data_IF_976553166766
#
_entry.id   IF_976553166766
#
_cell.length_a   1.000
_cell.length_b   1.000
_cell.length_c   1.000
_cell.angle_alpha   90.00
_cell.angle_beta   90.00
_cell.angle_gamma   90.00
#
_symmetry.space_group_name_H-M   'P 1'
#
loop_
_entity.id
_entity.type
_entity.pdbx_description
1 polymer ?
#
# COMPACT_ATOMS: atom_id res chain seq x y z
N UNK A 1 13.82 -12.80 -10.71
CA UNK A 1 14.21 -12.57 -12.54
C UNK A 1 13.71 -12.28 -13.45
N UNK A 2 13.07 -12.11 -14.39
CA UNK A 2 12.62 -11.79 -15.69
C UNK A 2 13.54 -11.64 -16.55
N UNK A 3 14.21 -12.65 -17.80
CA UNK A 3 15.09 -12.84 -18.45
C UNK A 3 15.09 -13.51 -19.55
N UNK A 4 15.18 -13.09 -20.58
CA UNK A 4 14.42 -13.63 -22.36
C UNK A 4 13.31 -14.37 -22.14
N UNK A 5 12.33 -13.63 -21.54
CA UNK A 5 11.16 -14.23 -21.32
C UNK A 5 10.90 -15.60 -20.07
N UNK A 6 11.98 -15.46 -19.72
CA UNK A 6 12.29 -16.89 -18.31
C UNK A 6 12.08 -16.14 -17.08
N UNK A 7 11.42 -16.89 -16.27
CA UNK A 7 11.53 -16.31 -14.60
C UNK A 7 12.23 -16.96 -13.81
N UNK A 8 13.54 -16.82 -13.50
CA UNK A 8 14.09 -16.84 -12.39
C UNK A 8 13.80 -17.22 -11.16
N UNK A 9 13.09 -17.83 -10.51
CA UNK A 9 12.70 -17.60 -8.75
C UNK A 9 13.68 -18.69 -8.30
N UNK A 10 14.37 -16.72 -7.23
CA UNK A 10 15.60 -16.86 -6.00
C UNK A 10 14.96 -17.99 -4.98
N UNK A 11 13.62 -17.36 -4.17
CA UNK A 11 13.29 -17.87 -3.29
C UNK A 11 11.46 -17.62 -2.65
N UNK A 12 11.04 -18.79 -2.28
CA UNK A 12 9.89 -18.58 -1.66
C UNK A 12 9.15 -18.76 -0.51
N UNK A 13 8.50 -17.87 0.17
CA UNK A 13 8.26 -18.16 1.46
C UNK A 13 6.70 -18.54 1.68
N UNK A 14 6.61 -19.55 2.59
CA UNK A 14 5.01 -19.93 3.23
C UNK A 14 4.16 -18.85 3.42
N UNK A 15 5.04 -17.98 4.44
CA UNK A 15 3.96 -17.31 4.83
C UNK A 15 3.65 -15.72 3.75
N UNK A 16 2.66 -15.46 4.19
CA UNK A 16 2.37 -13.45 3.34
C UNK A 16 3.44 -13.10 3.65
N UNK A 17 3.98 -11.85 2.72
CA UNK A 17 4.67 -10.57 3.26
C UNK A 17 3.42 -9.51 3.94
N UNK A 18 4.32 -9.13 4.84
CA UNK A 18 3.65 -7.98 5.69
C UNK A 18 3.43 -6.76 4.65
N UNK A 19 2.75 -5.80 5.31
CA UNK A 19 2.39 -4.80 4.63
C UNK A 19 1.15 -4.54 4.03
N UNK A 20 0.75 -4.88 4.35
CA UNK A 20 -0.88 -5.10 3.44
C UNK A 20 -0.78 -5.55 1.99
N UNK A 21 0.26 -6.21 1.52
CA UNK A 21 0.36 -6.78 -0.03
C UNK A 21 -1.01 -7.85 -0.27
N UNK A 22 -1.61 -8.29 0.94
CA UNK A 22 -2.20 -9.09 0.84
C UNK A 22 -3.56 -8.24 -0.28
N UNK A 23 -4.04 -7.44 -0.34
CA UNK A 23 -4.90 -6.52 -0.75
C UNK A 23 -4.52 -6.21 -2.12
N UNK A 24 -3.17 -5.97 -2.62
CA UNK A 24 -2.43 -5.61 -3.91
C UNK A 24 -2.49 -7.20 -4.84
N UNK A 25 -2.09 -7.84 -3.85
CA UNK A 25 -2.88 -9.25 -4.94
C UNK A 25 -4.01 -9.71 -4.86
N UNK A 26 -4.81 -9.28 -4.43
CA UNK A 26 -6.27 -9.42 -4.46
C UNK A 26 -6.97 -8.58 -5.89
N UNK A 27 -6.23 -7.15 -5.69
CA UNK A 27 -6.37 -6.20 -7.10
C UNK A 27 -5.85 -6.92 -7.94
N UNK A 28 -4.70 -7.56 -7.98
CA UNK A 28 -4.15 -7.68 -9.50
C UNK A 28 -4.38 -9.13 -10.10
N UNK A 29 -5.29 -10.01 -8.55
CA UNK A 29 -5.62 -11.64 -9.55
C UNK A 29 -6.61 -12.06 -9.19
N UNK A 30 -7.42 -10.99 -8.88
CA UNK A 30 -8.73 -11.31 -8.00
C UNK A 30 -9.02 -12.39 -6.88
N UNK A 31 -7.66 -12.83 -6.19
CA UNK A 31 -7.53 -13.84 -5.22
C UNK A 31 -7.57 -13.49 -4.10
N UNK A 32 -8.73 -13.45 -3.34
CA UNK A 32 -8.34 -13.30 -1.94
C UNK A 32 -7.90 -13.95 -0.95
N UNK A 33 -6.15 -13.59 -0.60
CA UNK A 33 -5.27 -14.17 -0.21
C UNK A 33 -5.70 -14.94 1.08
N UNK A 34 -6.47 -13.73 1.99
CA UNK A 34 -6.53 -14.07 3.31
C UNK A 34 -7.98 -15.25 3.79
N UNK A 35 -8.80 -14.92 3.05
CA UNK A 35 -9.85 -15.75 2.97
C UNK A 35 -9.35 -17.60 2.24
N UNK A 36 -8.59 -17.54 1.26
CA UNK A 36 -8.39 -18.51 0.89
C UNK A 36 -7.02 -19.39 1.84
N UNK A 37 -6.10 -18.41 2.78
CA UNK A 37 -5.60 -19.00 4.14
C UNK A 37 -6.52 -19.71 5.23
N UNK A 38 -7.78 -19.02 5.05
CA UNK A 38 -8.76 -19.75 5.89
C UNK A 38 -9.59 -20.67 5.69
N UNK A 39 -9.60 -20.88 4.53
CA UNK A 39 -10.35 -22.32 3.83
C UNK A 39 -9.60 -23.56 4.02
N UNK A 40 -7.79 -22.98 3.77
CA UNK A 40 -6.95 -24.09 4.06
C UNK A 40 -6.84 -24.83 5.54
N UNK A 41 -6.64 -23.72 6.31
CA UNK A 41 -7.12 -23.88 7.73
C UNK A 41 -8.39 -24.20 8.14
N UNK A 42 -9.58 -24.60 7.67
CA UNK A 42 -10.61 -25.60 7.89
C UNK A 42 -10.73 -26.42 6.67
N UNK A 43 -9.77 -27.20 6.02
CA UNK A 43 -9.27 -28.03 5.46
C UNK A 43 -10.62 -28.14 4.07
N UNK A 44 -10.68 -26.64 3.75
CA UNK A 44 -11.42 -26.99 2.47
C UNK A 44 -10.58 -26.18 1.26
N UNK A 45 -10.95 -26.49 0.07
CA UNK A 45 -9.42 -26.28 -0.97
C UNK A 45 -10.23 -24.67 -1.18
N UNK A 46 -9.04 -23.70 -1.19
CA UNK A 46 -9.00 -22.38 -1.47
C UNK A 46 -9.42 -22.03 -2.88
N UNK A 47 -10.19 -21.07 -2.71
CA UNK A 47 -10.81 -20.28 -4.08
C UNK A 47 -10.12 -19.76 -4.89
N UNK A 48 -9.79 -20.69 -6.47
CA UNK A 48 -8.73 -19.45 -6.90
C UNK A 48 -9.52 -18.52 -8.01
N UNK A 49 -9.37 -17.47 -8.03
CA UNK A 49 -9.95 -16.92 -9.37
C UNK A 49 -9.28 -16.92 -11.08
N UNK A 50 -9.87 -16.96 -12.21
CA UNK A 50 -9.34 -16.81 -12.80
C UNK A 50 -8.16 -15.34 -12.98
N UNK A 51 -7.30 -15.66 -13.58
CA UNK A 51 -6.37 -14.17 -13.86
C UNK A 51 -7.43 -13.69 -14.83
N UNK A 52 -8.34 -12.22 -14.15
CA UNK A 52 -8.61 -11.45 -15.24
C UNK A 52 -7.65 -10.26 -15.26
N UNK A 53 -8.18 -9.35 -16.25
CA UNK A 53 -7.18 -7.72 -17.54
C UNK A 53 -6.55 -7.51 -16.10
N UNK A 54 -5.02 -6.94 -16.42
CA UNK A 54 -3.86 -6.53 -16.41
C UNK A 54 -4.42 -5.05 -15.94
N UNK A 55 -4.77 -4.95 -14.60
CA UNK A 55 -4.58 -3.70 -13.80
C UNK A 55 -3.27 -3.20 -13.81
N UNK A 56 -2.96 -1.69 -13.37
CA UNK A 56 -1.66 -0.95 -12.90
C UNK A 56 -1.97 -0.88 -11.71
N UNK A 57 -1.60 -1.40 -10.66
CA UNK A 57 -1.58 -1.03 -9.26
C UNK A 57 -0.32 -0.74 -8.12
N UNK A 58 0.06 -0.06 -7.34
CA UNK A 58 0.71 0.34 -6.21
C UNK A 58 0.32 0.50 -4.68
N UNK A 59 0.88 -0.27 -4.14
CA UNK A 59 0.54 -0.25 -2.65
C UNK A 59 1.65 0.55 -1.90
N UNK A 60 1.10 2.07 -1.92
CA UNK A 60 2.80 3.30 -1.77
C UNK A 60 2.43 3.32 -0.10
N UNK A 61 3.74 3.66 0.52
CA UNK A 61 3.86 3.25 1.74
C UNK A 61 4.33 4.66 1.95
N UNK A 62 3.90 5.29 3.49
CA UNK A 62 4.38 6.87 3.74
C UNK A 62 4.89 6.60 4.88
N UNK A 63 6.12 7.49 5.26
CA UNK A 63 7.15 7.46 6.00
C UNK A 63 7.09 8.78 6.37
N UNK A 64 6.92 9.19 7.71
CA UNK A 64 7.36 10.62 8.23
C UNK A 64 8.75 11.27 9.08
N UNK A 65 9.01 12.71 9.09
CA UNK A 65 9.74 12.94 9.67
C UNK A 65 9.80 12.87 11.45
N UNK A 66 10.61 12.94 12.03
CA UNK A 66 10.52 12.88 14.02
C UNK A 66 9.37 14.04 14.35
N UNK A 67 8.45 13.63 14.58
CA UNK A 67 7.21 14.17 15.43
C UNK A 67 6.20 13.53 16.20
N UNK A 68 5.64 14.07 16.94
CA UNK A 68 3.86 13.39 17.39
C UNK A 68 3.05 13.52 16.43
N UNK A 69 2.70 12.55 16.08
CA UNK A 69 1.42 11.82 15.25
C UNK A 69 -0.02 12.91 15.63
N UNK A 70 -0.78 13.95 15.46
CA UNK A 70 -1.58 14.91 15.71
C UNK A 70 -2.89 14.71 15.29
N UNK A 71 -2.84 14.53 13.83
CA UNK A 71 -3.99 13.63 12.54
C UNK A 71 -3.23 13.59 11.30
N UNK A 72 -4.17 12.73 10.76
CA UNK A 72 -4.13 11.92 9.70
C UNK A 72 -5.32 12.93 8.47
N UNK A 73 -4.49 13.27 7.72
CA UNK A 73 -5.59 14.67 6.68
C UNK A 73 -5.20 13.52 5.18
N UNK A 74 -6.86 14.11 4.40
CA UNK A 74 -6.54 13.61 3.45
C UNK A 74 -7.16 12.21 2.91
N UNK A 75 -7.08 11.37 3.40
CA UNK A 75 -7.04 9.64 3.56
C UNK A 75 -8.59 9.82 3.22
N UNK A 76 -9.50 9.87 4.25
CA UNK A 76 -11.01 9.76 4.35
C UNK A 76 -11.82 10.38 2.61
N UNK A 77 -11.69 11.43 2.53
CA UNK A 77 -11.66 12.31 1.15
C UNK A 77 -11.08 11.58 -0.03
N UNK A 78 -10.21 11.02 -0.15
CA UNK A 78 -9.21 10.04 -0.91
C UNK A 78 -10.17 9.26 -1.32
N UNK A 79 -10.55 8.29 -0.55
CA UNK A 79 -11.16 6.75 -0.38
C UNK A 79 -12.33 7.39 -0.49
N UNK A 80 -13.18 8.47 -0.58
CA UNK A 80 -14.91 8.77 -0.06
C UNK A 80 -14.96 9.20 -1.96
N UNK A 81 -13.88 9.47 -2.73
CA UNK A 81 -14.20 10.04 -3.96
C UNK A 81 -13.12 8.82 -4.94
N UNK A 82 -13.40 7.98 -4.65
CA UNK A 82 -12.23 6.55 -5.27
C UNK A 82 -10.72 6.90 -5.97
N UNK A 83 -10.46 8.23 -5.51
CA UNK A 83 -8.81 8.12 -5.86
C UNK A 83 -8.01 7.00 -5.16
N UNK A 84 -8.77 6.60 -4.05
CA UNK A 84 -7.61 5.32 -3.92
C UNK A 84 -8.57 4.51 -3.39
N UNK A 85 -8.07 2.99 -3.43
CA UNK A 85 -8.96 1.50 -2.93
C UNK A 85 -8.79 1.35 -1.90
N UNK A 86 -8.42 1.59 -0.60
CA UNK A 86 -8.18 1.24 0.40
C UNK A 86 -7.05 1.97 0.84
N UNK A 87 -6.65 2.25 2.28
CA UNK A 87 -6.01 3.22 3.21
C UNK A 87 -5.67 2.14 4.59
N UNK A 88 -4.26 2.17 4.87
CA UNK A 88 -4.05 1.35 6.34
C UNK A 88 -3.08 2.20 6.85
N UNK A 89 -3.14 2.74 8.48
CA UNK A 89 -2.83 3.53 9.44
C UNK A 89 -2.12 2.41 9.96
N UNK A 90 -0.72 2.18 9.96
CA UNK A 90 0.18 1.71 10.83
C UNK A 90 0.57 2.18 12.09
N UNK A 91 0.41 3.59 12.59
CA UNK A 91 0.75 4.16 13.86
C UNK A 91 -0.86 4.90 13.92
N UNK A 92 -0.77 5.50 15.01
CA UNK A 92 -2.09 6.25 15.48
C UNK A 92 -1.66 7.68 16.54
N UNK A 93 -3.10 8.56 16.43
CA UNK A 93 -2.47 9.41 16.74
C UNK A 93 -1.91 9.74 17.96
N UNK A 94 -0.90 10.36 18.49
CA UNK A 94 -0.08 10.49 19.76
C UNK A 94 0.98 9.98 19.75
N UNK A 95 0.81 9.10 18.45
CA UNK A 95 2.46 8.74 18.69
C UNK A 95 3.55 8.87 18.28
N UNK A 96 4.43 8.72 18.90
CA UNK A 96 6.39 9.37 18.35
C UNK A 96 6.58 8.78 17.17
N UNK A 97 6.98 9.39 16.09
CA UNK A 97 7.75 8.89 15.43
C UNK A 97 9.13 9.79 15.57
N UNK A 98 10.10 8.24 15.45
CA UNK A 98 11.78 8.75 15.33
C UNK A 98 11.94 8.86 13.87
N UNK A 99 13.72 8.59 13.71
CA UNK A 99 13.27 8.74 12.66
C UNK A 99 13.49 6.99 11.66
N UNK A 100 13.08 7.22 10.53
CA UNK A 100 12.82 5.58 9.70
C UNK A 100 14.18 4.90 9.19
N UNK A 101 13.90 3.89 10.00
CA UNK A 101 15.15 3.51 9.84
C UNK A 101 14.68 1.72 8.59
N UNK A 102 13.39 1.22 9.00
CA UNK A 102 13.14 0.15 8.72
C UNK A 102 11.36 -0.04 8.27
N UNK A 103 11.01 -1.19 7.42
CA UNK A 103 9.77 -0.92 7.09
C UNK A 103 8.44 -0.91 8.39
N UNK A 104 8.69 -1.02 9.14
CA UNK A 104 8.26 -0.91 10.56
C UNK A 104 7.66 0.44 11.10
N UNK A 105 8.50 1.47 10.32
CA UNK A 105 8.65 2.67 10.42
C UNK A 105 7.24 3.29 9.29
N UNK A 106 6.59 2.65 8.82
CA UNK A 106 5.91 3.14 8.07
C UNK A 106 4.47 3.97 9.02
N UNK A 107 4.35 5.19 8.96
CA UNK A 107 3.22 5.95 9.25
C UNK A 107 1.97 5.48 8.82
N UNK A 108 2.00 5.36 7.26
CA UNK A 108 0.63 4.94 6.55
C UNK A 108 1.01 4.03 5.59
N UNK A 109 0.41 3.59 4.53
CA UNK A 109 -0.09 3.04 3.32
C UNK A 109 -1.62 3.19 2.34
N UNK A 110 -1.58 3.46 1.13
CA UNK A 110 -2.54 2.96 0.32
C UNK A 110 -2.32 2.43 -0.60
N UNK A 111 -3.60 2.09 -1.27
CA UNK A 111 -3.33 1.58 -2.48
C UNK A 111 -4.43 2.42 -3.41
N UNK A 112 -3.30 2.03 -4.82
CA UNK A 112 -4.07 2.85 -6.01
C UNK A 112 -4.12 1.85 -6.96
N UNK A 113 -4.96 2.08 -8.08
CA UNK A 113 -5.68 1.42 -8.96
C UNK A 113 -5.55 2.15 -9.81
N UNK A 114 -5.04 1.44 -11.27
CA UNK A 114 -5.67 2.33 -12.34
C UNK A 114 -5.54 1.47 -13.95
N UNK A 115 -6.19 2.13 -14.83
CA UNK A 115 -6.01 1.55 -16.42
C UNK A 115 -4.71 1.38 -17.10
N UNK A 116 -4.18 2.18 -16.93
CA UNK A 116 -2.94 2.66 -17.69
C UNK A 116 -1.48 2.99 -16.76
N UNK A 117 -0.80 2.94 -16.75
CA UNK A 117 0.58 3.37 -16.05
C UNK A 117 0.65 5.02 -16.41
N UNK A 118 -0.18 5.59 -16.95
CA UNK A 118 0.06 7.26 -16.64
C UNK A 118 -1.24 7.63 -15.88
N UNK A 119 -1.93 6.76 -15.96
CA UNK A 119 -2.92 6.99 -15.04
C UNK A 119 -2.29 7.03 -13.36
N UNK A 120 -1.68 5.75 -13.41
CA UNK A 120 -1.47 5.42 -12.32
C UNK A 120 -0.37 6.50 -11.27
N UNK A 121 0.77 7.07 -12.81
CA UNK A 121 1.40 8.26 -12.11
C UNK A 121 0.75 9.23 -11.79
N UNK A 122 -0.10 10.01 -12.43
CA UNK A 122 -0.85 11.09 -12.07
C UNK A 122 -1.74 10.51 -10.65
N UNK A 123 -2.30 10.07 -10.87
CA UNK A 123 -3.05 9.50 -9.62
C UNK A 123 -2.32 9.47 -8.17
N UNK A 124 -1.02 8.86 -8.26
CA UNK A 124 -0.12 8.73 -6.95
C UNK A 124 0.20 9.98 -6.88
N UNK A 125 0.61 11.36 -8.04
CA UNK A 125 1.22 12.41 -7.85
C UNK A 125 0.36 13.02 -7.64
N UNK A 126 -1.26 13.31 -7.88
CA UNK A 126 -1.97 13.74 -6.72
C UNK A 126 -2.42 13.53 -5.96
N UNK A 127 -2.34 12.04 -5.13
CA UNK A 127 -3.11 11.56 -3.78
C UNK A 127 -1.86 12.29 -2.85
N UNK A 128 -0.19 12.11 -3.29
CA UNK A 128 0.54 12.84 -2.12
C UNK A 128 0.06 14.27 -1.75
N UNK A 129 -0.17 15.06 -2.54
CA UNK A 129 -0.76 16.42 -2.92
C UNK A 129 -1.63 16.62 -2.36
N UNK A 130 -2.40 15.99 -1.67
CA UNK A 130 -3.55 16.08 -0.97
C UNK A 130 -3.76 14.57 0.50
N UNK A 131 -2.50 14.49 0.68
CA UNK A 131 -2.47 13.91 1.85
C UNK A 131 -1.62 14.54 3.00
N UNK A 132 -1.87 14.58 4.75
CA UNK A 132 -1.06 15.42 5.12
C UNK A 132 -1.16 14.60 6.85
N UNK A 133 0.35 14.50 7.25
CA UNK A 133 0.42 13.74 8.72
C UNK A 133 1.09 14.49 9.23
N UNK A 134 -0.06 15.60 9.98
CA UNK A 134 0.44 16.68 11.20
C UNK A 134 0.96 16.46 12.37
N UNK A 135 1.89 17.25 12.92
CA UNK A 135 1.83 17.28 13.98
C UNK A 135 1.67 18.12 14.78
N UNK A 136 1.73 18.19 16.49
CA UNK A 136 1.25 18.68 17.44
C UNK A 136 1.71 19.81 17.27
N UNK A 137 2.01 20.31 16.27
CA UNK A 137 2.25 22.03 16.00
C UNK A 137 1.50 22.69 14.59
N UNK A 138 1.05 21.44 14.34
CA UNK A 138 0.24 21.87 12.75
C UNK A 138 1.00 21.82 11.54
N UNK A 139 2.33 21.18 11.88
CA UNK A 139 3.19 20.66 10.67
C UNK A 139 2.99 19.85 10.51
N UNK A 140 3.49 19.57 8.74
CA UNK A 140 3.02 18.40 7.75
C UNK A 140 4.69 17.61 8.41
N UNK A 141 4.44 16.92 8.82
CA UNK A 141 5.89 15.30 8.99
C UNK A 141 5.63 14.43 7.97
N UNK A 142 4.80 14.47 7.10
CA UNK A 142 4.89 13.33 6.21
C UNK A 142 6.35 13.61 5.04
N UNK A 143 6.89 12.79 4.75
CA UNK A 143 7.62 12.52 3.46
C UNK A 143 6.90 12.54 2.02
N UNK A 144 7.41 13.47 1.50
CA UNK A 144 6.41 13.45 0.17
C UNK A 144 7.62 13.11 -0.73
N UNK A 145 6.55 12.87 -2.17
CA UNK A 145 7.96 12.55 -3.69
C UNK A 145 8.51 11.24 -3.05
N UNK A 146 8.18 10.40 -1.65
CA UNK A 146 9.09 8.85 -2.07
C UNK A 146 8.57 8.09 -2.99
N UNK A 147 7.39 8.09 -4.04
CA UNK A 147 6.50 7.85 -4.60
C UNK A 147 7.16 7.94 -6.22
N UNK A 148 8.11 8.84 -5.91
CA UNK A 148 8.65 9.53 -7.42
C UNK A 148 10.18 8.25 -7.27
N UNK A 149 10.56 7.74 -6.58
CA UNK A 149 11.55 7.13 -6.88
C UNK A 149 11.03 5.67 -6.61
N UNK A 150 9.82 4.85 -6.77
CA UNK A 150 9.33 3.90 -7.58
C UNK A 150 9.24 3.25 -8.93
N UNK A 151 9.16 4.06 -9.80
CA UNK A 151 8.70 3.95 -11.15
C UNK A 151 9.74 3.81 -12.20
#
# INVERSE_FOLDING_TARGET
>A
ILKDNHFDVLEFSTRMGGGSKYKLIEVLSGVNIMSSYVDLILGESPRMAPWEKVKYAVMNYIYCYPGIINSFEGFKNLLDNSFIEEYFLYKTEGMEITKAETSGDRAAGYLVVASTEQELQEKVSYIDSQLAILNNNGVDIMCHGLSDLVL
#
